data_IF_478061966303
#
_entry.id   IF_478061966303
#
_cell.length_a   1.000
_cell.length_b   1.000
_cell.length_c   1.000
_cell.angle_alpha   90.00
_cell.angle_beta   90.00
_cell.angle_gamma   90.00
#
_symmetry.space_group_name_H-M   'P 1'
#
loop_
_entity.id
_entity.type
_entity.pdbx_description
1 polymer ?
#
# COMPACT_ATOMS: atom_id res chain seq x y z
N UNK A 1 85.27 -34.07 8.28
CA UNK A 1 85.06 -33.01 7.36
C UNK A 1 84.07 -32.26 6.91
N UNK A 2 84.03 -31.06 7.58
CA UNK A 2 82.73 -30.01 6.26
C UNK A 2 81.53 -30.49 6.76
N UNK A 3 80.84 -29.94 7.91
CA UNK A 3 80.59 -28.12 8.05
C UNK A 3 79.82 -27.77 6.40
N UNK A 4 77.98 -27.02 6.58
CA UNK A 4 77.25 -25.98 5.90
C UNK A 4 75.69 -26.04 7.05
N UNK A 5 75.79 -25.29 7.63
CA UNK A 5 75.39 -24.26 7.96
C UNK A 5 74.24 -23.52 6.82
N UNK A 6 73.25 -22.96 7.36
CA UNK A 6 72.07 -22.08 6.81
C UNK A 6 71.32 -21.47 7.98
N UNK A 7 71.89 -20.39 8.19
CA UNK A 7 71.10 -19.28 9.36
C UNK A 7 69.70 -18.66 8.70
N UNK A 8 69.18 -18.39 9.35
CA UNK A 8 67.74 -17.37 9.33
C UNK A 8 67.26 -17.18 10.77
N UNK A 9 67.07 -16.33 11.08
CA UNK A 9 66.89 -15.25 11.12
C UNK A 9 65.92 -14.89 12.10
N UNK A 10 65.61 -14.44 13.24
CA UNK A 10 64.33 -14.31 14.31
C UNK A 10 64.19 -12.46 14.00
N UNK A 11 62.70 -12.36 14.05
CA UNK A 11 61.90 -10.72 13.92
C UNK A 11 60.60 -11.23 14.65
N UNK A 12 60.64 -10.45 15.77
CA UNK A 12 59.41 -10.44 16.23
C UNK A 12 58.33 -9.54 15.22
N UNK A 13 56.94 -9.90 15.54
CA UNK A 13 55.82 -9.10 15.82
C UNK A 13 54.86 -9.92 16.42
N UNK A 14 54.88 -8.94 17.87
CA UNK A 14 54.18 -9.15 18.49
C UNK A 14 52.71 -8.05 18.43
N UNK A 15 51.89 -8.57 17.35
CA UNK A 15 50.73 -7.47 17.25
C UNK A 15 49.86 -7.62 18.97
N UNK A 16 49.27 -6.54 19.08
CA UNK A 16 48.52 -6.50 20.22
C UNK A 16 46.91 -6.90 19.01
N UNK A 17 46.10 -8.20 20.03
CA UNK A 17 44.77 -8.38 20.00
C UNK A 17 44.07 -6.86 20.09
N UNK A 18 43.96 -6.17 19.16
CA UNK A 18 42.96 -4.80 19.19
C UNK A 18 41.49 -5.52 19.48
N UNK A 19 41.03 -5.34 20.55
CA UNK A 19 39.44 -6.00 21.21
C UNK A 19 38.98 -4.00 20.23
N UNK A 20 38.32 -4.69 19.07
CA UNK A 20 37.29 -3.95 18.01
C UNK A 20 36.22 -4.16 19.39
N UNK A 21 36.43 -2.82 20.28
CA UNK A 21 34.95 -2.61 20.56
C UNK A 21 34.10 -2.14 19.57
N UNK A 22 33.24 -3.20 19.35
CA UNK A 22 31.91 -2.81 18.70
C UNK A 22 31.34 -1.95 19.41
N UNK A 23 31.18 -0.18 18.74
CA UNK A 23 30.77 1.27 19.06
C UNK A 23 29.19 0.13 18.62
N UNK A 24 28.38 -0.24 19.76
CA UNK A 24 26.78 -0.35 19.15
C UNK A 24 26.47 0.74 18.37
N UNK A 25 26.58 0.57 17.07
CA UNK A 25 25.19 1.76 16.54
C UNK A 25 24.23 1.96 17.35
N UNK A 26 24.27 3.10 17.23
CA UNK A 26 23.20 3.93 17.97
C UNK A 26 21.65 3.51 17.22
N UNK A 27 21.05 2.73 18.65
CA UNK A 27 19.59 2.66 18.04
C UNK A 27 18.74 3.27 17.27
N UNK A 28 18.20 2.59 16.18
CA UNK A 28 17.49 3.38 15.14
C UNK A 28 16.29 3.63 15.50
N UNK A 29 15.83 5.39 16.64
CA UNK A 29 15.19 5.21 16.87
C UNK A 29 13.55 5.72 16.38
N UNK A 30 12.48 4.76 16.13
CA UNK A 30 11.08 4.94 16.15
C UNK A 30 11.11 6.04 15.43
N UNK A 31 10.33 7.05 14.50
CA UNK A 31 10.00 8.46 14.28
C UNK A 31 9.03 8.49 15.36
N UNK A 32 8.42 9.65 15.59
CA UNK A 32 7.23 10.03 16.64
C UNK A 32 5.81 10.17 15.43
N UNK A 33 6.02 10.28 14.62
CA UNK A 33 4.78 10.36 13.55
C UNK A 33 3.97 9.18 14.08
N UNK A 34 4.75 7.76 13.87
CA UNK A 34 3.78 6.58 13.72
C UNK A 34 3.55 6.19 15.00
N UNK A 35 4.13 6.40 16.33
CA UNK A 35 3.83 6.36 17.50
C UNK A 35 2.58 7.49 17.84
N UNK A 36 2.11 7.90 17.12
CA UNK A 36 0.73 8.83 17.61
C UNK A 36 -0.69 8.43 17.33
N UNK A 37 -1.63 8.13 18.25
CA UNK A 37 -2.34 7.61 18.34
C UNK A 37 -3.27 7.71 17.23
N UNK A 38 -3.65 9.36 16.68
CA UNK A 38 -4.71 9.38 15.53
C UNK A 38 -3.95 8.71 13.99
N UNK A 39 -2.69 8.43 14.25
CA UNK A 39 -1.54 7.47 13.02
C UNK A 39 -1.98 6.44 13.24
N UNK A 40 -1.99 5.82 14.48
CA UNK A 40 -2.27 4.23 14.55
C UNK A 40 -3.97 4.03 14.45
N UNK A 41 -4.76 4.66 14.16
CA UNK A 41 -6.21 4.94 14.01
C UNK A 41 -6.59 5.15 12.78
N UNK A 42 -6.16 5.78 12.34
CA UNK A 42 -6.24 5.90 10.40
C UNK A 42 -5.57 4.84 9.89
N UNK A 43 -4.55 4.36 10.08
CA UNK A 43 -4.16 2.92 10.20
C UNK A 43 -4.57 1.69 10.17
N UNK A 44 -5.88 1.83 11.16
CA UNK A 44 -6.74 0.67 11.80
C UNK A 44 -7.98 0.79 10.92
N UNK A 45 -8.54 2.27 10.51
CA UNK A 45 -9.67 2.65 10.07
C UNK A 45 -9.33 1.83 8.14
N UNK A 46 -7.95 2.11 8.06
CA UNK A 46 -7.08 1.78 6.59
C UNK A 46 -7.33 0.17 6.38
N UNK A 47 -6.73 -0.51 7.63
CA UNK A 47 -6.24 -2.02 7.63
C UNK A 47 -8.37 -2.28 7.83
N UNK A 48 -9.08 -2.19 8.25
CA UNK A 48 -10.35 -2.22 8.75
C UNK A 48 -11.13 -1.97 7.19
N UNK A 49 -11.10 -1.25 6.56
CA UNK A 49 -12.03 -0.91 5.11
C UNK A 49 -11.43 -1.94 3.79
N UNK A 50 -10.34 -2.43 4.34
CA UNK A 50 -9.82 -3.22 2.62
C UNK A 50 -9.13 -4.12 3.30
N UNK A 51 -8.78 -4.38 3.97
CA UNK A 51 -7.68 -6.09 4.67
C UNK A 51 -8.27 -6.72 5.39
N UNK A 52 -9.17 -6.42 6.58
CA UNK A 52 -9.45 -7.20 7.60
C UNK A 52 -10.94 -8.02 7.15
N UNK A 53 -11.20 -8.74 7.69
CA UNK A 53 -12.32 -9.72 7.06
C UNK A 53 -13.37 -9.91 9.36
N UNK A 54 -14.67 -10.30 8.88
CA UNK A 54 -15.59 -10.89 9.61
C UNK A 54 -14.48 -11.78 11.40
N UNK A 55 -14.17 -12.27 10.92
CA UNK A 55 -12.79 -13.21 12.19
C UNK A 55 -12.22 -12.61 12.30
N UNK A 56 -11.38 -11.75 12.00
CA UNK A 56 -10.50 -10.47 12.11
C UNK A 56 -11.24 -9.38 13.24
N UNK A 57 -12.25 -9.07 13.02
CA UNK A 57 -13.20 -7.90 13.57
C UNK A 57 -13.83 -9.00 15.42
N UNK A 58 -13.74 -9.70 15.21
CA UNK A 58 -14.83 -10.47 16.16
C UNK A 58 -13.22 -11.09 16.90
N UNK A 59 -12.41 -11.34 16.79
CA UNK A 59 -11.14 -11.47 17.22
C UNK A 59 -10.69 -10.43 18.24
N UNK A 60 -11.13 -9.09 17.95
CA UNK A 60 -10.84 -7.87 18.53
C UNK A 60 -12.30 -7.25 19.38
N UNK A 61 -13.59 -8.25 19.33
CA UNK A 61 -14.48 -7.62 19.67
C UNK A 61 -14.61 -6.94 21.11
N UNK A 62 -14.26 -7.71 22.12
CA UNK A 62 -14.13 -7.97 23.37
C UNK A 62 -12.90 -7.34 24.18
N UNK A 63 -12.02 -7.06 23.29
CA UNK A 63 -10.55 -6.35 23.66
C UNK A 63 -10.65 -4.45 24.21
N UNK A 64 -10.63 -5.06 25.28
CA UNK A 64 -10.27 -3.55 26.21
C UNK A 64 -8.75 -2.94 25.38
N UNK A 65 -8.36 -3.37 25.09
CA UNK A 65 -6.85 -2.17 24.56
C UNK A 65 -6.49 -3.42 23.81
N UNK A 66 -5.72 -3.00 22.54
CA UNK A 66 -4.42 -3.18 21.54
C UNK A 66 -3.16 -3.11 21.51
N UNK A 67 -2.44 -4.11 20.93
CA UNK A 67 -1.06 -3.61 21.13
C UNK A 67 -0.62 -3.55 19.40
N UNK A 68 0.10 -2.42 19.66
CA UNK A 68 1.21 -2.45 18.43
C UNK A 68 2.38 -2.26 18.78
N UNK A 69 3.24 -3.46 17.70
CA UNK A 69 4.51 -3.61 18.15
C UNK A 69 5.35 -2.78 16.71
N UNK A 70 6.20 -2.01 17.33
CA UNK A 70 6.53 -0.56 15.92
C UNK A 70 8.24 -0.92 16.10
N UNK A 71 8.97 -1.30 14.59
CA UNK A 71 9.91 -1.40 14.78
C UNK A 71 10.76 -0.62 13.40
N UNK A 72 12.15 0.18 13.72
CA UNK A 72 12.60 0.94 12.31
C UNK A 72 13.24 -0.21 11.44
N UNK A 73 13.14 -0.60 10.03
CA UNK A 73 13.29 -1.29 9.06
C UNK A 73 15.07 -1.03 8.83
N UNK A 74 15.80 -1.86 8.92
CA UNK A 74 16.90 -1.55 8.13
C UNK A 74 17.47 -2.07 6.65
N UNK A 75 16.63 -0.93 6.19
CA UNK A 75 16.86 -1.25 4.20
C UNK A 75 17.92 -0.55 3.54
N UNK A 76 18.86 -1.74 2.75
CA UNK A 76 19.80 -1.08 2.12
C UNK A 76 19.18 -0.07 1.50
N UNK A 77 19.40 1.45 1.19
CA UNK A 77 19.01 2.54 0.76
C UNK A 77 20.39 2.99 -0.70
N UNK A 78 19.63 3.44 -1.70
CA UNK A 78 20.28 3.94 -2.57
C UNK A 78 21.62 5.11 -2.17
N UNK A 79 22.56 5.59 -2.70
CA UNK A 79 22.93 6.77 -2.28
C UNK A 79 22.17 7.78 -2.41
N UNK A 80 22.49 8.71 -1.28
CA UNK A 80 21.62 10.13 -1.37
C UNK A 80 20.26 9.87 -0.89
N UNK A 81 19.94 8.59 -0.80
CA UNK A 81 17.71 8.35 -0.61
C UNK A 81 17.87 8.28 1.12
N UNK A 82 17.06 8.98 1.69
CA UNK A 82 17.16 9.27 3.02
C UNK A 82 15.37 8.61 3.33
N UNK A 83 14.79 8.13 2.77
CA UNK A 83 14.05 7.12 3.21
C UNK A 83 14.02 6.29 4.12
N UNK A 84 12.57 6.47 4.90
CA UNK A 84 12.26 5.31 6.27
C UNK A 84 11.52 4.04 6.01
N UNK A 85 11.83 3.48 6.30
CA UNK A 85 10.88 2.46 6.61
C UNK A 85 10.84 2.06 7.98
N UNK A 86 9.09 1.62 8.57
CA UNK A 86 9.00 1.07 9.39
C UNK A 86 8.38 -0.80 9.53
N UNK A 87 8.32 -1.59 10.07
CA UNK A 87 7.26 -2.17 10.00
C UNK A 87 6.48 -2.36 11.53
N UNK A 88 4.76 -2.30 11.66
CA UNK A 88 4.16 -2.20 12.61
C UNK A 88 3.73 -3.73 12.80
N UNK A 89 3.70 -4.12 13.78
CA UNK A 89 3.08 -5.74 14.01
C UNK A 89 1.54 -4.89 14.48
N UNK A 90 0.31 -6.39 14.19
CA UNK A 90 -0.75 -6.15 15.24
C UNK A 90 -0.69 -7.34 15.51
N UNK A 91 -0.88 -7.69 16.95
CA UNK A 91 -0.38 -9.35 17.43
C UNK A 91 -1.96 -9.65 17.11
N UNK A 92 -2.70 -9.30 17.67
CA UNK A 92 -4.26 -9.67 18.07
C UNK A 92 -4.58 -10.14 16.61
N UNK A 93 -4.36 -9.44 15.24
CA UNK A 93 -4.90 -9.76 14.09
C UNK A 93 -3.92 -10.44 13.35
N UNK A 94 -2.63 -10.87 13.47
CA UNK A 94 -1.51 -11.32 13.06
C UNK A 94 -1.52 -10.87 11.83
N UNK A 95 -1.09 -9.38 12.14
CA UNK A 95 -1.03 -8.75 10.81
C UNK A 95 0.26 -8.29 10.84
N UNK A 96 1.52 -7.81 10.02
CA UNK A 96 2.38 -7.41 10.01
C UNK A 96 2.45 -5.83 8.76
N UNK A 97 2.36 -4.60 8.76
CA UNK A 97 2.39 -3.40 7.92
C UNK A 97 3.49 -2.87 7.66
N UNK A 98 4.20 -2.84 6.71
CA UNK A 98 5.49 -2.09 6.39
C UNK A 98 4.83 -0.87 5.86
N UNK A 99 5.29 0.20 6.46
CA UNK A 99 5.22 1.97 6.15
C UNK A 99 6.68 2.26 5.47
N UNK A 100 6.27 3.08 3.99
CA UNK A 100 7.34 3.90 3.84
C UNK A 100 7.13 5.41 3.89
N UNK A 101 8.27 6.11 4.34
CA UNK A 101 8.08 7.50 4.40
C UNK A 101 9.30 7.89 2.97
N UNK A 102 9.19 8.29 1.58
CA UNK A 102 9.74 8.12 0.84
C UNK A 102 10.62 9.93 0.96
N UNK A 103 11.76 9.73 0.69
CA UNK A 103 13.24 11.15 0.67
C UNK A 103 13.74 10.67 0.03
N UNK A 104 13.99 10.99 -1.65
CA UNK A 104 15.19 10.71 -2.27
C UNK A 104 14.82 11.47 -3.29
N UNK A 105 16.10 11.86 -4.35
CA UNK A 105 16.29 12.31 -5.53
C UNK A 105 15.98 11.25 -6.29
N UNK A 106 15.46 11.76 -7.60
CA UNK A 106 15.70 11.33 -8.78
C UNK A 106 16.85 11.62 -9.82
N UNK A 107 17.60 11.31 -9.54
CA UNK A 107 18.95 12.09 -9.91
C UNK A 107 18.58 12.35 -12.05
N UNK A 108 18.71 11.70 -12.60
CA UNK A 108 18.18 11.48 -14.24
C UNK A 108 16.71 12.53 -14.55
N UNK A 109 15.93 12.79 -13.61
CA UNK A 109 14.95 13.51 -13.91
C UNK A 109 15.08 15.21 -13.14
N UNK A 110 15.99 14.94 -12.15
CA UNK A 110 16.26 16.27 -11.22
C UNK A 110 14.87 16.54 -10.07
N UNK A 111 13.90 15.43 -10.42
CA UNK A 111 12.88 15.56 -9.75
C UNK A 111 12.64 15.00 -7.59
N UNK A 112 12.64 15.61 -6.94
CA UNK A 112 12.37 15.19 -5.83
C UNK A 112 11.10 14.59 -5.19
N UNK A 113 11.22 12.78 -5.12
CA UNK A 113 10.23 12.38 -4.74
C UNK A 113 10.68 12.55 -2.60
N UNK A 114 9.21 13.59 -2.37
CA UNK A 114 8.85 13.30 -0.18
C UNK A 114 7.64 12.88 -0.58
N UNK A 115 7.51 12.19 0.50
CA UNK A 115 6.67 12.24 1.30
C UNK A 115 5.88 12.65 1.99
N UNK A 116 4.50 13.26 2.28
CA UNK A 116 4.07 14.08 3.51
C UNK A 116 4.01 13.72 4.98
N UNK A 117 3.96 12.19 5.16
CA UNK A 117 4.18 11.16 6.25
C UNK A 117 4.47 9.50 5.64
N UNK A 118 4.00 9.06 6.54
CA UNK A 118 4.67 7.48 6.28
C UNK A 118 3.12 6.56 5.90
N UNK A 119 3.32 5.98 4.98
CA UNK A 119 2.37 5.57 3.76
C UNK A 119 2.37 4.05 4.00
N UNK A 120 1.12 3.43 4.05
CA UNK A 120 1.23 2.00 3.89
C UNK A 120 2.19 1.34 2.30
N UNK A 121 3.01 0.49 2.59
CA UNK A 121 3.52 0.13 1.33
C UNK A 121 3.49 -1.16 1.09
N UNK A 122 2.94 -2.38 2.47
CA UNK A 122 2.88 -3.26 2.06
C UNK A 122 1.75 -4.00 3.80
N UNK A 123 0.98 -4.64 3.51
CA UNK A 123 -0.06 -5.22 4.05
C UNK A 123 0.31 -7.01 4.35
N UNK A 124 0.63 -7.91 4.70
CA UNK A 124 1.22 -9.27 5.19
C UNK A 124 0.24 -10.10 6.36
N UNK A 125 0.02 -10.71 6.08
CA UNK A 125 -0.62 -11.57 7.27
C UNK A 125 0.98 -12.24 7.81
N UNK A 126 1.15 -13.04 8.79
CA UNK A 126 1.92 -13.77 9.79
C UNK A 126 1.48 -15.03 10.37
N UNK A 127 2.47 -16.30 10.27
CA UNK A 127 2.08 -17.54 10.70
C UNK A 127 1.90 -17.19 12.29
N UNK A 128 0.96 -18.26 12.47
CA UNK A 128 0.82 -18.50 14.04
C UNK A 128 1.88 -18.72 15.31
N UNK A 129 2.87 -19.28 14.94
CA UNK A 129 4.31 -19.79 15.03
C UNK A 129 5.27 -18.07 14.65
N UNK A 130 4.88 -17.59 14.13
CA UNK A 130 5.93 -16.19 14.26
C UNK A 130 6.61 -15.29 15.25
N UNK A 131 7.61 -15.50 15.72
CA UNK A 131 7.89 -14.79 17.00
C UNK A 131 7.92 -13.06 16.91
N UNK A 132 7.66 -12.38 16.89
CA UNK A 132 7.06 -10.83 16.58
C UNK A 132 8.87 -10.44 17.27
N UNK A 133 9.73 -9.37 16.63
CA UNK A 133 11.13 -9.26 17.04
C UNK A 133 11.27 -8.32 18.25
N UNK A 134 12.24 -8.81 18.96
CA UNK A 134 12.05 -8.41 20.57
C UNK A 134 12.53 -6.58 20.83
N UNK A 135 12.88 -6.20 19.27
CA UNK A 135 13.52 -4.86 19.56
C UNK A 135 12.50 -3.87 19.20
N UNK A 136 11.22 -4.80 18.93
CA UNK A 136 10.11 -3.46 18.88
C UNK A 136 9.88 -2.54 20.06
N UNK A 137 9.24 -1.82 19.61
CA UNK A 137 8.80 -0.82 20.80
C UNK A 137 7.32 -1.09 20.68
N UNK A 138 6.84 -1.08 22.01
CA UNK A 138 4.96 -1.49 22.19
C UNK A 138 4.65 0.13 22.52
N UNK A 139 3.64 0.17 21.91
CA UNK A 139 2.10 1.29 22.29
C UNK A 139 1.12 0.05 22.41
N UNK A 140 0.29 0.48 23.69
CA UNK A 140 -1.18 0.33 23.74
C UNK A 140 -2.12 1.30 23.88
N UNK A 141 -2.72 0.96 23.06
CA UNK A 141 -4.10 1.98 22.62
C UNK A 141 -6.01 0.92 23.20
N UNK A 142 -6.26 2.69 23.85
CA UNK A 142 -7.52 1.91 24.12
C UNK A 142 -8.47 2.16 23.11
N UNK A 143 -9.59 0.55 23.11
CA UNK A 143 -10.08 0.37 22.26
C UNK A 143 -11.25 1.31 22.28
N UNK A 144 -11.97 1.25 23.21
CA UNK A 144 -13.26 2.36 23.55
C UNK A 144 -12.82 3.80 22.40
N UNK A 145 -11.39 4.45 23.07
CA UNK A 145 -11.44 5.68 22.16
C UNK A 145 -11.19 5.55 20.64
N UNK A 146 -10.18 4.56 20.53
CA UNK A 146 -9.87 4.49 19.00
C UNK A 146 -11.46 4.44 18.66
N UNK A 147 -12.14 2.79 18.93
CA UNK A 147 -13.49 2.92 18.05
C UNK A 147 -14.32 4.76 18.20
N UNK A 148 -14.27 5.31 19.42
CA UNK A 148 -15.36 6.66 19.12
C UNK A 148 -14.15 7.60 18.52
N UNK A 149 -13.46 7.71 17.78
CA UNK A 149 -12.59 8.09 16.98
C UNK A 149 -13.04 8.00 15.89
N UNK A 150 -12.76 6.61 15.38
CA UNK A 150 -12.91 6.02 14.25
C UNK A 150 -14.99 6.03 13.46
N UNK A 151 -15.77 6.14 14.97
CA UNK A 151 -17.51 6.40 14.86
C UNK A 151 -17.26 7.83 14.25
N UNK A 152 -16.80 8.72 15.05
CA UNK A 152 -16.36 9.95 14.95
C UNK A 152 -16.71 10.57 13.37
N UNK A 153 -15.10 10.13 12.68
CA UNK A 153 -15.01 10.39 11.81
C UNK A 153 -15.17 9.34 10.19
N UNK A 154 -15.83 8.70 10.43
CA UNK A 154 -16.22 7.43 9.88
C UNK A 154 -17.08 8.17 8.65
N UNK A 155 -17.05 9.05 8.80
CA UNK A 155 -17.94 10.06 6.84
C UNK A 155 -16.99 11.20 6.94
N UNK A 156 -15.78 11.12 7.45
CA UNK A 156 -14.30 12.07 6.74
C UNK A 156 -14.09 11.04 5.26
N UNK A 157 -13.72 12.68 4.21
CA UNK A 157 -13.59 12.15 3.08
C UNK A 157 -12.73 13.26 2.25
N UNK A 158 -11.67 12.34 1.89
CA UNK A 158 -10.66 13.24 0.94
C UNK A 158 -11.06 12.58 -0.31
N UNK A 159 -11.33 13.26 -1.58
CA UNK A 159 -11.25 12.93 -3.11
C UNK A 159 -10.12 13.55 -4.10
N UNK A 160 -9.79 12.64 -4.54
CA UNK A 160 -8.69 12.91 -6.13
C UNK A 160 -9.15 14.38 -6.25
N UNK A 161 -8.37 15.23 -6.42
CA UNK A 161 -8.01 16.42 -7.36
C UNK A 161 -8.17 16.46 -8.56
N UNK A 162 -9.16 17.62 -9.41
CA UNK A 162 -9.43 17.13 -10.33
C UNK A 162 -8.14 16.67 -11.60
N UNK A 163 -6.86 17.25 -10.78
CA UNK A 163 -5.50 17.27 -11.82
C UNK A 163 -5.13 15.10 -11.58
N UNK A 164 -5.47 15.21 -10.34
CA UNK A 164 -5.11 13.70 -9.80
C UNK A 164 -5.90 12.49 -11.04
N UNK A 165 -7.34 13.15 -10.42
CA UNK A 165 -8.42 11.98 -11.46
C UNK A 165 -7.98 12.24 -13.40
N UNK A 166 -7.93 13.44 -13.75
CA UNK A 166 -7.27 13.35 -15.20
C UNK A 166 -6.18 12.34 -15.31
N UNK A 167 -5.26 12.45 -14.15
CA UNK A 167 -4.08 11.65 -14.36
C UNK A 167 -4.60 10.17 -13.76
N UNK A 168 -5.13 9.84 -13.31
CA UNK A 168 -5.94 8.41 -12.67
C UNK A 168 -6.33 7.72 -13.98
N UNK A 169 -7.03 8.84 -14.73
CA UNK A 169 -8.15 8.37 -16.16
C UNK A 169 -7.12 8.54 -16.90
N UNK A 170 -5.81 8.60 -17.56
CA UNK A 170 -5.26 8.37 -18.40
C UNK A 170 -4.34 7.25 -18.13
N UNK A 171 -3.33 7.10 -17.07
CA UNK A 171 -3.27 5.94 -16.77
C UNK A 171 -4.35 4.87 -17.26
N UNK A 172 -5.43 4.87 -16.53
CA UNK A 172 -5.80 3.75 -16.77
C UNK A 172 -6.61 3.47 -18.16
N UNK A 173 -6.49 4.80 -18.99
CA UNK A 173 -6.80 3.96 -20.56
C UNK A 173 -5.87 3.55 -21.29
N UNK A 174 -4.58 3.63 -20.94
CA UNK A 174 -3.47 3.79 -21.20
C UNK A 174 -2.82 2.18 -21.05
N UNK A 175 -3.36 1.55 -19.68
CA UNK A 175 -2.97 0.12 -18.70
C UNK A 175 -3.82 -0.81 -19.85
N UNK A 176 -5.47 0.09 -19.85
CA UNK A 176 -6.57 -0.86 -20.36
C UNK A 176 -7.29 -1.09 -21.68
N UNK A 177 -6.91 -0.20 -22.61
CA UNK A 177 -7.34 0.66 -23.55
C UNK A 177 -7.69 -1.01 -24.62
N UNK A 178 -6.63 -1.98 -24.60
CA UNK A 178 -6.95 -3.31 -25.37
C UNK A 178 -7.65 -4.46 -24.45
N UNK A 179 -7.05 -4.73 -23.53
CA UNK A 179 -7.76 -6.04 -22.26
C UNK A 179 -9.08 -5.89 -21.73
N UNK A 180 -9.23 -4.40 -21.50
CA UNK A 180 -10.72 -4.20 -20.53
C UNK A 180 -11.74 -4.17 -21.77
N UNK A 181 -11.67 -3.57 -23.23
CA UNK A 181 -12.23 -3.39 -24.14
C UNK A 181 -12.60 -4.73 -24.70
N UNK A 182 -11.57 -5.81 -24.45
CA UNK A 182 -11.73 -7.29 -24.86
C UNK A 182 -12.51 -8.01 -23.92
N UNK A 183 -12.65 -7.75 -22.79
CA UNK A 183 -13.17 -8.27 -21.43
C UNK A 183 -14.34 -7.80 -21.31
N UNK A 184 -15.34 -6.90 -22.19
CA UNK A 184 -16.09 -6.07 -21.60
C UNK A 184 -17.56 -6.70 -22.60
N UNK A 185 -18.66 -6.75 -22.12
CA UNK A 185 -19.67 -6.99 -22.90
C UNK A 185 -19.62 -5.24 -23.95
N UNK A 186 -19.98 -5.47 -25.20
CA UNK A 186 -19.96 -4.27 -26.30
C UNK A 186 -21.14 -3.77 -25.93
N UNK A 187 -22.45 -3.78 -25.17
CA UNK A 187 -23.45 -3.06 -24.87
C UNK A 187 -22.82 -2.41 -23.29
N UNK A 188 -22.34 -2.82 -22.52
CA UNK A 188 -21.91 -1.86 -21.35
C UNK A 188 -21.25 -0.92 -21.55
N UNK A 189 -20.08 -0.43 -23.12
CA UNK A 189 -19.22 0.86 -23.82
C UNK A 189 -20.13 1.40 -24.15
N UNK A 190 -21.34 1.21 -24.29
CA UNK A 190 -22.40 1.97 -25.07
C UNK A 190 -23.73 2.43 -24.01
N UNK A 191 -23.37 2.23 -22.84
CA UNK A 191 -24.01 2.45 -21.60
C UNK A 191 -23.27 4.06 -21.12
N UNK A 192 -23.79 4.79 -20.17
CA UNK A 192 -23.47 6.00 -19.46
C UNK A 192 -22.56 5.00 -18.39
N UNK A 193 -21.15 5.51 -18.60
CA UNK A 193 -20.42 4.76 -17.58
C UNK A 193 -20.37 5.52 -16.37
N UNK A 194 -20.77 4.60 -15.40
CA UNK A 194 -20.90 4.91 -13.89
C UNK A 194 -19.84 4.21 -13.07
N UNK A 195 -19.46 5.75 -12.33
CA UNK A 195 -17.86 5.25 -11.41
C UNK A 195 -17.80 5.30 -9.87
N UNK A 196 -18.24 4.36 -9.07
CA UNK A 196 -18.24 5.66 -7.77
C UNK A 196 -16.63 5.24 -7.00
N UNK A 197 -16.30 6.02 -6.80
CA UNK A 197 -14.64 6.61 -6.08
C UNK A 197 -14.80 6.36 -5.02
N UNK A 198 -13.97 5.91 -3.90
CA UNK A 198 -13.71 5.76 -2.35
C UNK A 198 -13.29 6.83 -2.21
N UNK A 199 -13.15 7.56 -0.74
CA UNK A 199 -12.58 8.39 -0.13
C UNK A 199 -10.66 8.02 -0.17
N UNK A 200 -10.03 8.59 -0.38
CA UNK A 200 -8.36 8.25 -0.32
C UNK A 200 -8.03 8.44 1.27
N UNK A 201 -7.30 7.79 1.54
CA UNK A 201 -6.63 6.99 2.82
C UNK A 201 -5.51 8.80 3.15
N UNK A 202 -5.20 8.96 4.50
CA UNK A 202 -4.26 9.54 4.74
C UNK A 202 -3.08 8.79 4.89
N UNK A 203 -3.24 7.58 5.07
CA UNK A 203 -2.01 6.33 5.01
C UNK A 203 -1.59 5.57 4.24
N UNK A 204 -2.52 6.16 2.79
CA UNK A 204 -1.90 5.03 1.68
C UNK A 204 -1.95 5.90 0.41
N UNK A 205 -1.30 5.31 -0.24
CA UNK A 205 -0.71 5.94 -1.73
C UNK A 205 -2.07 4.83 -2.70
N UNK A 206 -2.89 4.68 -2.48
CA UNK A 206 -3.92 4.00 -3.31
C UNK A 206 -4.76 4.52 -3.31
N UNK A 207 -5.90 4.18 -4.27
CA UNK A 207 -7.08 4.28 -4.77
C UNK A 207 -8.06 3.24 -5.27
N UNK A 208 -9.56 3.58 -4.84
CA UNK A 208 -10.34 2.43 -5.37
C UNK A 208 -11.63 2.69 -5.65
N UNK A 209 -12.20 1.83 -7.09
CA UNK A 209 -13.09 2.85 -7.50
C UNK A 209 -14.14 1.17 -7.76
N UNK A 210 -15.30 1.45 -7.97
CA UNK A 210 -16.36 0.85 -8.33
C UNK A 210 -17.08 0.85 -9.74
N UNK A 211 -16.79 0.15 -10.97
CA UNK A 211 -17.75 0.35 -11.49
C UNK A 211 -18.89 -0.37 -11.61
N UNK A 212 -20.17 0.66 -12.01
CA UNK A 212 -21.26 -0.17 -11.85
C UNK A 212 -21.43 -1.11 -13.11
N UNK A 213 -21.58 -0.27 -14.05
CA UNK A 213 -22.31 -1.30 -15.05
C UNK A 213 -21.63 -2.27 -15.50
N UNK A 214 -20.17 -2.57 -15.15
CA UNK A 214 -19.07 -3.47 -15.44
C UNK A 214 -19.07 -4.82 -14.52
N UNK A 215 -19.53 -4.13 -13.13
CA UNK A 215 -19.27 -4.97 -11.77
C UNK A 215 -18.28 -5.12 -11.32
N UNK A 216 -16.95 -4.24 -11.99
CA UNK A 216 -15.75 -4.55 -11.55
C UNK A 216 -15.58 -3.19 -10.48
N UNK A 217 -14.26 -3.80 -9.54
CA UNK A 217 -13.64 -3.24 -8.68
C UNK A 217 -12.47 -2.62 -9.12
N UNK A 218 -11.65 -1.37 -8.95
CA UNK A 218 -10.44 -1.76 -9.66
C UNK A 218 -9.46 -0.13 -8.02
N UNK A 219 -8.48 -1.29 -8.18
CA UNK A 219 -7.58 -0.03 -7.20
C UNK A 219 -6.34 -0.10 -7.34
N UNK A 220 -6.45 1.08 -7.87
CA UNK A 220 -4.90 2.05 -8.54
C UNK A 220 -3.97 1.89 -7.34
N UNK A 221 -2.71 1.44 -7.07
CA UNK A 221 -1.84 1.79 -6.56
C UNK A 221 -0.53 2.77 -6.96
N UNK A 222 -0.05 3.49 -6.13
CA UNK A 222 1.50 3.84 -6.48
C UNK A 222 2.74 4.16 -5.59
N UNK A 223 3.78 3.77 -5.75
CA UNK A 223 4.93 3.93 -4.58
C UNK A 223 5.09 4.93 -4.24
N UNK A 224 4.58 5.92 -5.01
CA UNK A 224 5.01 7.74 -4.76
C UNK A 224 3.87 8.67 -4.17
N UNK A 225 4.00 9.14 -2.94
CA UNK A 225 2.54 10.28 -2.71
C UNK A 225 1.58 10.56 -3.63
N UNK A 226 0.57 10.05 -3.71
CA UNK A 226 -0.84 10.80 -4.74
C UNK A 226 -0.64 11.88 -4.70
N UNK A 227 -0.82 12.37 -3.31
CA UNK A 227 -0.96 14.09 -3.00
C UNK A 227 0.36 14.94 -3.90
N UNK A 228 1.51 14.02 -3.86
CA UNK A 228 2.65 15.43 -4.89
C UNK A 228 2.43 15.09 -6.42
N UNK A 229 2.27 16.34 -6.62
CA UNK A 229 1.99 16.97 -8.47
C UNK A 229 3.65 16.57 -9.27
N UNK A 230 5.02 16.82 -8.66
CA UNK A 230 6.01 17.23 -9.18
C UNK A 230 6.44 16.23 -9.91
N UNK A 231 6.42 14.89 -9.20
CA UNK A 231 6.88 13.20 -9.49
C UNK A 231 5.86 12.58 -9.91
N UNK A 232 4.71 12.92 -10.43
CA UNK A 232 3.79 12.07 -11.32
C UNK A 232 3.96 12.15 -12.58
N UNK A 233 4.71 12.90 -13.59
CA UNK A 233 5.33 12.63 -14.82
C UNK A 233 6.36 11.13 -15.14
N UNK A 234 7.04 10.77 -13.72
CA UNK A 234 8.04 9.66 -13.70
C UNK A 234 7.60 8.85 -13.40
N UNK A 235 6.28 8.99 -12.82
CA UNK A 235 5.74 7.56 -12.23
C UNK A 235 4.54 6.64 -12.95
N UNK A 236 4.44 5.11 -13.05
CA UNK A 236 3.61 4.57 -12.84
C UNK A 236 2.65 4.34 -12.20
N UNK A 237 1.59 3.93 -12.12
CA UNK A 237 -0.01 3.63 -11.45
C UNK A 237 0.01 2.30 -12.14
N UNK A 238 -0.05 1.47 -10.99
CA UNK A 238 -0.49 -0.22 -10.87
C UNK A 238 -1.90 -0.01 -11.03
N UNK A 239 -2.33 -0.75 -11.86
CA UNK A 239 -4.22 -1.08 -11.12
C UNK A 239 -3.96 -2.65 -11.09
N UNK A 240 -5.13 -2.95 -10.43
CA UNK A 240 -5.60 -3.89 -9.94
C UNK A 240 -7.13 -4.36 -10.15
N UNK A 241 -7.82 -5.12 -11.06
CA UNK A 241 -9.17 -5.40 -11.44
C UNK A 241 -9.76 -6.33 -10.75
N UNK A 242 -10.69 -6.31 -10.33
CA UNK A 242 -11.30 -7.50 -9.33
C UNK A 242 -12.84 -7.90 -10.18
N UNK A 243 -13.24 -8.63 -10.90
CA UNK A 243 -14.67 -8.83 -11.32
C UNK A 243 -15.75 -9.08 -10.04
N UNK A 244 -16.47 -8.81 -9.35
CA UNK A 244 -16.97 -8.60 -8.31
C UNK A 244 -18.06 -10.08 -8.29
N UNK A 245 -18.55 -10.27 -9.22
CA UNK A 245 -19.46 -11.33 -9.87
C UNK A 245 -18.90 -12.80 -9.71
N UNK A 246 -17.48 -12.66 -10.38
CA UNK A 246 -16.80 -14.22 -10.81
C UNK A 246 -15.44 -14.39 -9.64
N UNK A 247 -14.63 -13.53 -8.90
CA UNK A 247 -13.79 -13.39 -8.36
C UNK A 247 -14.16 -13.02 -6.71
N UNK A 248 -15.36 -13.33 -6.42
CA UNK A 248 -15.80 -13.35 -5.29
C UNK A 248 -16.02 -14.80 -4.20
N UNK A 249 -15.33 -14.92 -3.41
CA UNK A 249 -15.23 -16.16 -2.65
C UNK A 249 -16.30 -16.15 -1.38
N UNK A 250 -16.57 -17.04 -0.33
CA UNK A 250 -16.97 -16.80 0.49
C UNK A 250 -16.15 -17.07 1.77
N UNK A 251 -14.79 -17.47 1.75
CA UNK A 251 -13.58 -17.86 2.75
C UNK A 251 -12.35 -18.20 1.26
N UNK A 252 -11.62 -17.34 1.75
CA UNK A 252 -10.28 -17.64 0.61
C UNK A 252 -9.41 -18.72 1.07
N UNK A 253 -10.30 -19.68 1.98
CA UNK A 253 -9.82 -21.28 2.02
C UNK A 253 -10.32 -22.05 0.85
N UNK A 254 -11.53 -21.45 0.16
CA UNK A 254 -11.49 -21.81 -1.48
C UNK A 254 -11.01 -21.97 -2.35
N UNK A 255 -10.06 -20.90 -2.46
CA UNK A 255 -9.30 -20.57 -3.11
C UNK A 255 -7.22 -20.47 -2.83
N UNK A 256 -6.77 -21.45 -2.16
CA UNK A 256 -5.79 -21.24 -1.01
C UNK A 256 -5.00 -21.21 -1.60
N UNK A 257 -4.00 -19.43 -2.06
CA UNK A 257 -2.94 -19.04 -2.61
C UNK A 257 -3.07 -18.26 -3.78
N UNK A 258 -4.39 -18.00 -3.69
CA UNK A 258 -4.88 -17.30 -4.80
C UNK A 258 -5.31 -15.87 -4.84
N UNK A 259 -4.47 -14.99 -5.05
CA UNK A 259 -4.32 -13.39 -4.49
C UNK A 259 -5.49 -12.92 -6.10
N UNK A 260 -5.87 -13.46 -6.65
CA UNK A 260 -6.77 -12.26 -8.10
C UNK A 260 -8.34 -12.67 -7.02
N UNK A 261 -8.53 -13.45 -5.81
CA UNK A 261 -10.01 -13.25 -5.39
C UNK A 261 -10.21 -12.61 -4.26
N UNK A 262 -11.51 -12.15 -3.79
CA UNK A 262 -11.57 -11.43 -2.75
C UNK A 262 -12.90 -12.38 -1.87
N UNK A 263 -12.75 -11.82 -0.40
CA UNK A 263 -13.92 -12.62 -0.14
C UNK A 263 -15.01 -11.64 -0.11
N UNK A 264 -16.29 -12.30 0.05
CA UNK A 264 -17.62 -11.67 0.30
C UNK A 264 -17.66 -10.50 1.30
N UNK A 265 -17.12 -10.46 1.95
CA UNK A 265 -16.96 -9.09 3.20
C UNK A 265 -16.10 -8.40 2.96
N UNK A 266 -15.17 -8.71 2.56
CA UNK A 266 -14.05 -7.99 1.75
C UNK A 266 -14.37 -6.88 0.57
N UNK A 267 -15.23 -7.46 -0.18
CA UNK A 267 -16.26 -6.75 -1.31
C UNK A 267 -17.38 -6.06 -1.10
N UNK A 268 -18.38 -6.68 0.21
CA UNK A 268 -19.15 -5.90 0.53
C UNK A 268 -18.33 -4.41 1.14
N UNK A 269 -17.42 -4.47 2.01
CA UNK A 269 -16.73 -3.48 2.49
C UNK A 269 -16.28 -2.20 1.47
N UNK A 270 -15.67 -3.07 0.48
CA UNK A 270 -15.13 -2.09 -0.99
C UNK A 270 -16.40 -1.29 -1.70
N UNK A 271 -17.05 -2.05 -1.80
CA UNK A 271 -18.86 -1.96 -2.36
C UNK A 271 -19.48 -0.42 -1.14
N UNK A 272 -19.12 -0.53 0.03
CA UNK A 272 -19.86 0.41 0.91
C UNK A 272 -19.05 1.68 0.86
N UNK A 273 -17.08 1.32 0.90
CA UNK A 273 -16.46 2.68 1.02
C UNK A 273 -16.82 3.47 -0.84
N UNK A 274 -16.74 2.68 -1.72
CA UNK A 274 -17.01 3.32 -3.08
C UNK A 274 -18.35 3.68 -3.38
N UNK A 275 -19.73 2.81 -2.99
CA UNK A 275 -20.86 3.20 -2.94
C UNK A 275 -21.93 4.22 -2.33
N UNK A 276 -21.33 3.98 -0.79
CA UNK A 276 -21.91 5.12 0.45
C UNK A 276 -21.22 6.31 0.41
N UNK A 277 -19.71 5.66 0.80
CA UNK A 277 -18.96 6.90 1.67
C UNK A 277 -18.24 7.34 -0.03
N UNK A 278 -18.63 6.87 -1.15
CA UNK A 278 -17.52 7.69 -2.41
C UNK A 278 -18.20 8.45 -3.11
N UNK A 279 -17.52 8.66 -4.54
CA UNK A 279 -18.03 10.11 -5.06
C UNK A 279 -18.49 9.52 -6.41
N UNK A 280 -19.68 9.86 -6.90
CA UNK A 280 -20.26 9.31 -7.82
C UNK A 280 -20.03 9.95 -9.55
N UNK A 281 -19.18 9.40 -10.12
CA UNK A 281 -18.93 9.83 -11.33
C UNK A 281 -19.40 9.27 -12.55
N UNK A 282 -19.78 10.23 -13.00
CA UNK A 282 -20.81 9.64 -14.97
C UNK A 282 -19.83 10.23 -15.79
N UNK A 283 -19.44 9.07 -16.52
CA UNK A 283 -18.40 9.69 -18.10
C UNK A 283 -19.87 9.27 -19.18
N UNK A 284 -20.10 10.03 -20.25
CA UNK A 284 -21.06 9.54 -21.17
C UNK A 284 -20.45 9.36 -21.94
N UNK A 285 -20.51 8.55 -22.99
CA UNK A 285 -20.16 7.45 -23.83
C UNK A 285 -19.74 8.80 -24.99
N UNK A 286 -18.73 9.00 -25.21
CA UNK A 286 -18.67 9.95 -26.53
C UNK A 286 -18.97 8.96 -27.81
N UNK A 287 -20.46 9.58 -28.18
CA UNK A 287 -21.06 9.49 -29.77
C UNK A 287 -19.67 9.70 -31.04
N UNK A 288 -18.64 8.73 -31.30
CA UNK A 288 -18.04 9.16 -32.13
C UNK A 288 -19.39 9.16 -33.27
N UNK A 289 -18.89 10.64 -34.28
CA UNK A 289 -19.94 10.84 -35.17
C UNK A 289 -19.46 9.48 -36.13
N UNK A 290 -21.08 9.37 -36.74
CA UNK A 290 -20.80 8.35 -38.13
C UNK A 290 -20.12 8.15 -39.18
N UNK A 291 -19.07 7.83 -39.13
CA UNK A 291 -18.20 7.55 -40.09
C UNK A 291 -19.09 7.81 -41.26
N UNK A 292 -19.01 8.76 -42.14
CA UNK A 292 -19.14 9.14 -43.57
C UNK A 292 -19.39 7.53 -44.51
N UNK A 293 -19.89 6.65 -43.81
CA UNK A 293 -20.46 5.33 -44.94
C UNK A 293 -21.34 6.32 -46.18
N UNK A 294 -20.79 7.52 -47.02
CA UNK A 294 -21.03 7.23 -48.11
C UNK A 294 -20.71 8.36 -49.14
N UNK A 295 -18.93 7.87 -49.57
CA UNK A 295 -18.32 8.18 -50.89
C UNK A 295 -17.81 7.13 -51.44
N UNK A 296 -18.82 5.96 -52.00
CA UNK A 296 -18.42 4.61 -52.63
C UNK A 296 -19.53 4.36 -53.40
N UNK A 297 -20.00 5.32 -54.03
CA UNK A 297 -21.64 4.62 -55.35
C UNK A 297 -21.49 5.46 -56.11
N UNK A 298 -20.99 6.20 -56.92
CA UNK A 298 -21.13 6.31 -58.35
C UNK A 298 -19.81 5.92 -59.01
#
# INVERSE_FOLDING_TARGET
MKKINIIFLAAMLSLPLGILNAEDAPAKKVPQEVLEKPYLYELTRYLYRWYLDETDIESIADKKDMEFKIRVMDVKLDEGDKSQYVEVFIPELKLSVKLKKSDYMIEELKAEVKSNGFKVDNVSRYAKDFEIPKECMSIEIDMKEMRAYLFKTRNDAAFPSPELYARIKKAFHEEFKDELLKKLPAENIKKEWVTFVAPLSPVANEFWAFWENGKYLVRCSSDIDLTNSDVWEHESLSFKIYDTLNQMVVSLGETAGDNSFMTRDQIGRALYNCVVLGHRIIVRPQILPPEQEEKGKK
#
